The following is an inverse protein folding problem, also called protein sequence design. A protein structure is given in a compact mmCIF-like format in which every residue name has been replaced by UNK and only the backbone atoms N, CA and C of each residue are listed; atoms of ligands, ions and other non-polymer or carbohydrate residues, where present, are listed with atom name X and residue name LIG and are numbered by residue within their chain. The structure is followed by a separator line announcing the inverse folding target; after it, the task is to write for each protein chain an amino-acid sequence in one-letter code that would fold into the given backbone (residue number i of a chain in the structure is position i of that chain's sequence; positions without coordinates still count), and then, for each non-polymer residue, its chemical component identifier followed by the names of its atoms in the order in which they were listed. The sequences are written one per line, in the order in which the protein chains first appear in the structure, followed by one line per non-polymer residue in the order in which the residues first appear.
data_IF_906454881982
#
_entry.id   IF_906454881982
#
_cell.length_a   1.000
_cell.length_b   1.000
_cell.length_c   1.000
_cell.angle_alpha   90.00
_cell.angle_beta   90.00
_cell.angle_gamma   90.00
#
_symmetry.space_group_name_H-M   'P 1'
#
loop_
_entity.id
_entity.type
_entity.pdbx_description
1 polymer ?
#
# COMPACT_ATOMS: atom_id res chain seq x y z
N UNK A 1 7.71 3.38 -13.77
CA UNK A 1 7.77 3.63 -12.14
C UNK A 1 6.40 4.06 -11.80
N UNK A 2 5.91 3.99 -10.90
CA UNK A 2 4.56 4.76 -10.89
C UNK A 2 5.26 6.07 -9.63
N UNK A 3 4.24 7.02 -10.09
CA UNK A 3 4.71 8.18 -9.49
C UNK A 3 3.58 8.59 -8.64
N UNK A 4 3.95 9.07 -7.18
CA UNK A 4 3.02 9.27 -6.37
C UNK A 4 2.42 10.34 -6.40
N UNK A 5 2.06 11.45 -7.24
CA UNK A 5 1.31 12.47 -7.79
C UNK A 5 0.16 11.44 -8.68
N UNK A 6 0.26 10.66 -8.92
CA UNK A 6 -0.78 9.35 -9.39
C UNK A 6 -2.15 8.80 -9.18
N UNK A 7 -1.46 8.48 -7.52
CA UNK A 7 -1.90 7.66 -6.65
C UNK A 7 -3.10 8.36 -6.11
N UNK A 8 -4.61 7.92 -5.77
CA UNK A 8 -5.62 8.63 -5.12
C UNK A 8 -5.51 9.10 -3.71
N UNK A 9 -4.52 8.19 -3.02
CA UNK A 9 -4.19 8.39 -1.57
C UNK A 9 -2.91 9.52 -1.56
N UNK A 10 -2.50 10.39 -2.91
CA UNK A 10 -1.39 11.17 -2.65
C UNK A 10 -1.22 12.33 -2.09
N UNK A 11 -2.65 12.74 -1.63
CA UNK A 11 -2.43 14.32 -0.77
C UNK A 11 -3.00 13.58 0.70
N UNK A 12 -3.22 12.81 1.00
CA UNK A 12 -3.79 12.39 2.48
C UNK A 12 -2.09 11.52 2.57
N UNK A 13 -1.01 10.88 2.03
CA UNK A 13 0.04 10.32 1.83
C UNK A 13 1.16 11.25 2.21
N UNK A 14 1.26 12.22 1.38
CA UNK A 14 2.28 13.76 1.40
C UNK A 14 2.17 14.64 2.70
N UNK A 15 1.04 14.26 3.86
CA UNK A 15 1.00 15.24 4.77
C UNK A 15 1.19 14.40 6.21
N UNK A 16 2.12 13.33 5.99
CA UNK A 16 1.94 11.84 7.30
C UNK A 16 3.45 12.31 7.87
N UNK A 17 2.89 12.97 8.69
CA UNK A 17 4.63 12.94 10.04
C UNK A 17 5.66 12.11 9.67
N UNK A 18 5.15 11.31 9.28
CA UNK A 18 6.35 9.66 9.72
C UNK A 18 7.24 9.65 7.70
N UNK A 19 6.48 10.33 7.18
CA UNK A 19 7.08 10.35 5.61
C UNK A 19 8.20 11.80 5.18
N UNK A 20 9.20 11.90 4.97
CA UNK A 20 9.95 12.75 4.17
C UNK A 20 10.12 12.94 3.16
N UNK A 21 9.27 13.54 1.77
CA UNK A 21 9.48 13.93 0.91
C UNK A 21 10.18 14.93 0.64
N UNK A 22 11.12 14.45 -0.38
CA UNK A 22 12.60 15.33 -0.56
C UNK A 22 12.26 15.01 -2.03
N UNK A 23 12.51 16.90 -2.44
CA UNK A 23 12.70 16.69 -4.51
C UNK A 23 14.27 16.92 -4.80
N UNK A 24 14.53 15.50 -5.48
CA UNK A 24 15.91 15.17 -5.84
C UNK A 24 16.13 15.66 -7.59
N UNK A 25 17.44 15.95 -7.94
CA UNK A 25 17.83 16.13 -8.82
C UNK A 25 17.06 17.16 -9.54
N UNK A 26 17.17 18.70 -9.64
CA UNK A 26 16.30 19.49 -10.07
C UNK A 26 14.76 19.96 -9.97
N UNK A 27 14.14 19.04 -9.16
CA UNK A 27 12.88 19.06 -9.13
C UNK A 27 12.65 17.53 -10.19
N UNK A 28 13.07 16.86 -10.63
CA UNK A 28 13.10 16.07 -12.06
C UNK A 28 12.64 14.34 -11.35
N UNK A 29 13.03 14.44 -9.95
CA UNK A 29 12.82 13.52 -8.98
C UNK A 29 11.95 13.60 -7.87
N UNK A 30 11.56 12.75 -7.06
CA UNK A 30 10.88 12.46 -5.81
C UNK A 30 11.35 11.37 -4.72
N UNK A 31 12.06 11.87 -4.00
CA UNK A 31 12.36 10.72 -2.54
C UNK A 31 11.37 10.71 -1.50
N UNK A 32 11.26 9.94 -1.20
CA UNK A 32 10.33 9.37 -0.32
C UNK A 32 11.14 8.54 1.00
N UNK A 33 10.91 8.87 2.04
CA UNK A 33 11.91 8.29 2.91
C UNK A 33 10.94 8.06 4.28
N UNK A 34 10.76 6.93 4.73
CA UNK A 34 10.36 6.60 6.25
C UNK A 34 11.20 7.21 7.29
N UNK A 35 10.88 7.90 8.14
CA UNK A 35 11.54 8.26 8.95
C UNK A 35 12.15 7.94 10.05
N UNK A 36 11.19 7.00 10.97
CA UNK A 36 11.60 5.99 12.22
C UNK A 36 12.85 5.38 11.51
N UNK A 37 12.94 4.53 10.58
CA UNK A 37 14.45 3.92 10.20
C UNK A 37 15.07 4.34 8.88
N UNK A 38 14.87 5.47 8.57
CA UNK A 38 15.28 6.49 7.39
C UNK A 38 15.52 5.36 6.25
N UNK A 39 14.44 4.52 5.76
CA UNK A 39 14.19 3.53 4.86
C UNK A 39 13.25 4.22 3.19
N UNK A 40 14.02 3.79 2.38
CA UNK A 40 13.80 4.48 1.19
C UNK A 40 12.07 4.12 1.19
N UNK A 41 11.00 4.73 0.48
CA UNK A 41 9.57 4.34 0.28
C UNK A 41 9.66 4.17 -1.37
N UNK A 42 8.87 3.06 -1.62
CA UNK A 42 8.51 2.51 -3.74
C UNK A 42 7.22 2.67 -3.36
N UNK A 43 6.54 2.99 -4.80
CA UNK A 43 5.33 2.79 -4.97
C UNK A 43 4.85 1.32 -5.68
N UNK A 44 4.26 1.10 -5.32
CA UNK A 44 3.93 -0.68 -5.97
C UNK A 44 2.24 -0.66 -6.11
N UNK A 45 1.93 -1.18 -7.18
CA UNK A 45 0.30 -1.12 -7.72
C UNK A 45 0.29 -2.45 -8.13
N UNK A 46 -0.88 -3.28 -7.72
CA UNK A 46 -1.66 -4.54 -8.23
C UNK A 46 -2.74 -4.67 -8.16
N UNK A 47 -2.94 -5.38 -8.76
CA UNK A 47 -4.22 -5.62 -9.39
C UNK A 47 -4.83 -7.37 -8.72
N UNK A 48 -6.00 -6.99 -8.36
CA UNK A 48 -6.79 -8.19 -7.68
C UNK A 48 -8.31 -8.54 -8.51
N UNK A 49 -8.36 -9.38 -8.82
CA UNK A 49 -10.13 -10.20 -9.03
C UNK A 49 -10.44 -10.06 -7.77
N UNK A 50 -12.10 -10.10 -8.44
CA UNK A 50 -12.58 -9.97 -7.22
C UNK A 50 -13.24 -10.20 -5.87
N UNK A 51 -12.64 -11.67 -5.80
CA UNK A 51 -12.72 -13.00 -4.73
C UNK A 51 -11.33 -12.38 -3.63
N UNK A 52 -10.13 -12.14 -4.36
CA UNK A 52 -8.66 -12.07 -3.89
C UNK A 52 -9.24 -10.04 -3.69
N UNK A 53 -9.74 -9.21 -4.20
CA UNK A 53 -9.62 -8.12 -3.78
C UNK A 53 -10.83 -7.85 -2.10
N UNK A 54 -11.70 -8.83 -2.07
CA UNK A 54 -12.52 -8.68 -0.89
C UNK A 54 -11.70 -9.41 -0.11
N UNK A 55 -11.22 -10.38 -0.02
CA UNK A 55 -10.33 -11.00 1.32
C UNK A 55 -9.36 -9.49 1.87
N UNK A 56 -8.94 -8.77 0.77
CA UNK A 56 -7.61 -7.79 1.01
C UNK A 56 -7.97 -6.73 1.87
N UNK A 57 -9.55 -6.59 1.17
CA UNK A 57 -10.73 -5.40 1.61
C UNK A 57 -10.77 -5.63 3.28
N UNK A 58 -10.85 -6.82 3.25
CA UNK A 58 -11.51 -7.23 5.17
C UNK A 58 -10.19 -7.28 5.83
N UNK A 59 -9.33 -7.84 4.86
CA UNK A 59 -7.33 -7.78 6.04
C UNK A 59 -7.21 -6.47 6.40
N UNK A 60 -7.29 -5.39 4.96
CA UNK A 60 -6.88 -3.88 5.70
C UNK A 60 -7.73 -3.28 6.81
N UNK A 61 -8.88 -3.90 6.88
CA UNK A 61 -9.61 -3.19 7.44
C UNK A 61 -9.76 -3.91 9.00
N UNK A 62 -9.14 -5.46 9.23
CA UNK A 62 -8.72 -5.57 10.70
C UNK A 62 -7.31 -4.89 11.29
N UNK A 63 -7.66 -4.72 12.84
CA UNK A 63 -6.95 -3.71 13.36
C UNK A 63 -5.16 -4.30 13.35
N UNK A 64 -4.44 -3.59 13.45
CA UNK A 64 -2.95 -3.68 13.32
C UNK A 64 -2.49 -4.85 14.70
N UNK A 65 -2.97 -4.89 15.69
CA UNK A 65 -2.88 -5.88 16.96
C UNK A 65 -3.47 -7.15 16.71
N UNK A 66 -4.74 -7.30 16.00
CA UNK A 66 -5.16 -8.15 15.45
C UNK A 66 -4.66 -8.92 14.03
N UNK A 67 -4.48 -8.26 13.46
CA UNK A 67 -2.97 -8.66 12.42
C UNK A 67 -1.92 -9.26 12.72
N UNK A 68 -1.16 -8.97 14.03
CA UNK A 68 -0.12 -9.50 14.53
C UNK A 68 -0.52 -10.82 15.42
N UNK A 69 -1.79 -10.84 16.30
CA UNK A 69 -2.02 -11.22 17.37
C UNK A 69 -2.34 -12.95 16.05
N UNK A 70 -3.12 -12.91 15.62
CA UNK A 70 -3.46 -13.79 14.45
C UNK A 70 -3.00 -14.29 13.23
N UNK A 71 -1.73 -13.33 12.47
CA UNK A 71 -1.61 -13.66 11.09
C UNK A 71 -2.73 -13.78 10.05
N UNK A 72 -1.90 -13.32 9.02
CA UNK A 72 -2.89 -13.32 7.56
C UNK A 72 -1.84 -14.75 6.94
N UNK A 73 -2.44 -15.70 6.34
CA UNK A 73 -1.95 -16.13 5.40
C UNK A 73 -1.80 -15.85 4.04
N UNK A 74 -0.83 -15.26 3.83
CA UNK A 74 -0.48 -14.94 2.50
C UNK A 74 -0.39 -15.41 1.67
N UNK A 75 -0.65 -16.92 1.38
CA UNK A 75 -0.65 -17.67 0.53
C UNK A 75 -2.02 -17.72 -0.19
N UNK A 76 -2.99 -17.16 0.50
CA UNK A 76 -4.46 -17.02 -0.09
C UNK A 76 -5.54 -15.63 -0.95
N UNK A 77 -3.95 -14.80 -0.74
CA UNK A 77 -4.17 -13.36 -1.93
C UNK A 77 -3.49 -13.43 -2.57
N UNK A 78 -3.79 -13.65 -4.32
CA UNK A 78 -3.23 -14.07 -5.75
C UNK A 78 -3.16 -12.96 -6.33
N UNK A 79 -2.42 -12.01 -7.10
CA UNK A 79 -2.41 -11.29 -7.90
C UNK A 79 -3.20 -11.76 -8.96
N UNK A 80 -3.43 -10.62 -10.18
CA UNK A 80 -4.29 -10.87 -10.79
C UNK A 80 -3.31 -10.26 -12.12
N UNK A 81 -3.37 -10.86 -13.35
CA UNK A 81 -3.11 -9.71 -14.54
C UNK A 81 -4.27 -8.92 -15.32
N UNK A 82 -5.81 -9.49 -15.06
CA UNK A 82 -6.26 -8.71 -15.45
C UNK A 82 -7.58 -8.77 -14.02
N UNK A 83 -7.13 -7.97 -13.29
CA UNK A 83 -8.11 -7.18 -12.13
C UNK A 83 -8.87 -6.24 -12.06
N UNK A 84 -10.40 -6.52 -11.41
CA UNK A 84 -10.94 -5.45 -11.10
C UNK A 84 -10.89 -4.09 -9.62
N UNK A 85 -9.82 -4.89 -8.77
CA UNK A 85 -9.49 -4.29 -8.10
C UNK A 85 -8.38 -4.17 -7.89
N UNK A 86 -7.76 -2.35 -7.30
CA UNK A 86 -6.20 -1.99 -7.67
C UNK A 86 -5.92 -1.93 -6.08
N UNK A 87 -4.89 -2.01 -5.61
CA UNK A 87 -3.72 -2.41 -4.55
C UNK A 87 -2.43 -0.69 -4.81
N UNK A 88 -2.96 0.10 -4.56
CA UNK A 88 -2.03 1.34 -4.62
C UNK A 88 -1.39 1.30 -2.93
N UNK A 89 0.45 0.62 -3.05
CA UNK A 89 1.50 0.79 -1.95
C UNK A 89 2.54 1.57 -1.99
N UNK A 90 2.70 2.43 -0.65
CA UNK A 90 4.06 2.96 -0.87
C UNK A 90 4.40 2.38 0.66
N UNK A 91 5.49 1.53 0.43
CA UNK A 91 5.96 0.57 1.07
C UNK A 91 7.60 0.94 1.43
N UNK A 92 8.23 1.02 2.78
CA UNK A 92 9.58 1.13 2.92
C UNK A 92 10.20 0.01 2.72
N UNK A 93 11.40 0.19 2.28
CA UNK A 93 12.87 -0.93 1.90
C UNK A 93 12.81 -2.39 3.36
N UNK A 94 12.98 -2.08 4.34
CA UNK A 94 13.04 -2.32 5.63
C UNK A 94 11.48 -2.81 5.92
N UNK A 95 10.62 -2.72 5.42
CA UNK A 95 8.84 -3.29 5.22
C UNK A 95 8.76 -2.92 6.86
N UNK A 96 9.25 -1.98 7.73
CA UNK A 96 8.63 -1.16 8.86
C UNK A 96 7.56 -0.39 8.79
N UNK A 97 7.59 0.89 7.34
CA UNK A 97 6.36 0.91 7.41
C UNK A 97 5.38 0.81 5.94
N UNK A 98 4.17 1.03 5.76
CA UNK A 98 2.99 0.67 4.74
C UNK A 98 2.03 1.61 4.45
N UNK A 99 1.98 2.28 3.71
CA UNK A 99 0.42 3.35 3.62
C UNK A 99 0.01 2.46 2.13
N UNK A 100 -1.68 1.81 2.14
CA UNK A 100 -2.37 1.34 0.94
C UNK A 100 -3.72 2.33 1.03
N UNK A 101 -4.01 1.85 -0.29
CA UNK A 101 -5.77 1.83 -0.33
C UNK A 101 -5.96 1.41 -1.46
N UNK A 102 -7.23 0.64 -1.16
CA UNK A 102 -7.79 -0.28 -2.38
C UNK A 102 -9.05 0.49 -3.11
N UNK A 103 -8.83 0.17 -4.34
CA UNK A 103 -9.37 0.98 -5.27
C UNK A 103 -9.96 -0.09 -6.15
N UNK A 104 -11.70 0.43 -6.86
CA UNK A 104 -11.86 -0.94 -7.65
C UNK A 104 -12.40 0.19 -8.97
N UNK A 105 -12.30 -0.68 -10.03
CA UNK A 105 -12.00 -0.09 -11.49
C UNK A 105 -13.79 -0.54 -11.77
N UNK A 106 -14.59 0.43 -11.60
CA UNK A 106 -16.48 0.59 -11.98
C UNK A 106 -16.75 1.61 -13.60
N UNK A 107 -17.57 1.61 -14.31
CA UNK A 107 -17.79 2.32 -15.13
C UNK A 107 -16.38 3.28 -15.93
N UNK A 108 -15.80 2.72 -16.17
CA UNK A 108 -14.65 3.30 -16.51
C UNK A 108 -13.45 4.21 -15.82
N UNK A 109 -13.90 4.54 -14.31
CA UNK A 109 -12.86 4.72 -12.92
C UNK A 109 -12.68 4.04 -12.12
N UNK A 110 -11.61 4.51 -11.53
CA UNK A 110 -11.53 4.08 -9.96
C UNK A 110 -12.55 4.79 -9.15
N UNK A 111 -12.76 3.55 -8.44
CA UNK A 111 -13.58 4.17 -7.49
C UNK A 111 -12.86 3.98 -5.65
N UNK A 112 -12.78 4.68 -4.79
CA UNK A 112 -12.35 3.72 -3.32
C UNK A 112 -12.91 3.41 -2.78
N UNK A 113 -12.53 2.09 -2.68
CA UNK A 113 -12.75 0.71 -1.40
C UNK A 113 -12.35 1.31 0.19
N UNK A 114 -11.23 1.67 0.48
CA UNK A 114 -11.00 2.03 1.78
C UNK A 114 -10.24 3.48 1.71
N UNK A 115 -10.70 4.45 2.36
CA UNK A 115 -9.64 5.25 2.67
C UNK A 115 -7.91 4.92 2.90
N UNK A 116 -6.64 5.82 2.79
CA UNK A 116 -5.46 5.47 3.01
C UNK A 116 -5.59 4.54 4.69
N UNK A 117 -4.90 3.58 4.47
CA UNK A 117 -4.28 3.06 5.63
C UNK A 117 -2.98 2.98 5.81
N UNK A 118 -2.53 3.42 6.87
CA UNK A 118 -0.90 3.17 7.45
C UNK A 118 -1.25 2.32 8.38
N UNK A 119 0.12 1.30 8.28
CA UNK A 119 0.70 0.44 9.31
C UNK A 119 1.65 0.46 9.31
N UNK A 120 2.47 0.06 10.60
CA UNK A 120 3.77 0.50 11.21
C UNK A 120 4.22 -1.17 11.83
N UNK A 121 5.56 -1.14 11.74
CA UNK A 121 6.29 -2.37 12.54
C UNK A 121 5.70 -3.85 11.71
N UNK A 122 5.20 -4.56 13.03
CA UNK A 122 4.99 -5.88 12.50
C UNK A 122 3.64 -6.47 11.62
N UNK A 123 2.90 -5.26 11.78
CA UNK A 123 1.64 -5.11 10.51
C UNK A 123 2.01 -4.87 9.66
N UNK A 124 2.77 -3.72 9.24
CA UNK A 124 3.08 -3.59 8.11
C UNK A 124 4.04 -4.99 7.63
N UNK A 125 5.00 -5.77 7.77
CA UNK A 125 5.50 -6.31 7.61
C UNK A 125 4.95 -7.39 6.78
N UNK A 126 3.90 -7.67 8.10
CA UNK A 126 2.78 -8.70 7.53
C UNK A 126 1.85 -8.59 6.36
N UNK A 127 1.31 -7.62 6.18
CA UNK A 127 1.12 -6.94 4.63
C UNK A 127 2.04 -7.17 3.75
N UNK A 128 3.03 -6.82 3.59
CA UNK A 128 3.87 -6.38 2.83
C UNK A 128 4.72 -7.78 2.10
N UNK A 129 4.24 -9.04 3.09
CA UNK A 129 4.68 -10.45 2.90
C UNK A 129 3.34 -10.67 1.68
N UNK A 130 2.15 -10.28 2.13
CA UNK A 130 0.98 -10.65 0.99
C UNK A 130 0.93 -10.21 -0.01
N UNK A 131 1.43 -8.45 0.02
CA UNK A 131 1.62 -7.87 -1.25
C UNK A 131 3.08 -8.53 -2.29
N UNK A 132 4.11 -8.51 -1.77
CA UNK A 132 5.43 -8.92 -2.34
C UNK A 132 5.24 -10.72 -2.77
N UNK A 133 4.65 -11.45 -1.61
CA UNK A 133 4.45 -12.95 -2.15
C UNK A 133 3.70 -13.56 -3.60
N UNK A 134 2.36 -12.05 -3.77
CA UNK A 134 1.75 -12.50 -4.82
C UNK A 134 2.06 -12.38 -6.24
#
# INVERSE_FOLDING_TARGET
MANINHLEMAAAFKVLPQVEIKKCFFGLSTSMTYQKTNSKIHIIQNEYDASNGKLLEDTLLTSPEKLVEVGVPAKDIKKSSIGNYRLDICLSDDKQFLATQLLRFVNFNYVEITDMKVFEGKAAEIIAEIILAS
#
